data_IF_078690471306
#
_entry.id   IF_078690471306
#
_cell.length_a   1.000
_cell.length_b   1.000
_cell.length_c   1.000
_cell.angle_alpha   90.00
_cell.angle_beta   90.00
_cell.angle_gamma   90.00
#
_symmetry.space_group_name_H-M   'P 1'
#
loop_
_entity.id
_entity.type
_entity.pdbx_description
1 polymer ?
#
# COMPACT_ATOMS: atom_id res chain seq x y z
N UNK A 1 -3.83 20.91 -8.48
CA UNK A 1 -4.64 21.59 -8.09
C UNK A 1 -6.37 21.74 -8.17
N UNK A 2 -6.75 21.11 -9.24
CA UNK A 2 -8.13 20.18 -9.32
C UNK A 2 -8.74 19.65 -7.84
N UNK A 3 -7.37 18.80 -7.28
CA UNK A 3 -7.91 17.76 -5.80
C UNK A 3 -8.54 18.81 -4.78
N UNK A 4 -7.78 20.14 -4.85
CA UNK A 4 -8.23 20.96 -3.75
C UNK A 4 -9.40 21.82 -4.27
N UNK A 5 -9.25 22.02 -5.90
CA UNK A 5 -10.48 22.90 -6.44
C UNK A 5 -11.90 22.22 -5.74
N UNK A 6 -11.71 21.11 -5.84
CA UNK A 6 -12.80 19.73 -5.57
C UNK A 6 -13.07 19.57 -3.91
N UNK A 7 -12.68 20.66 -3.45
CA UNK A 7 -13.11 20.82 -1.81
C UNK A 7 -12.17 19.22 -1.34
N UNK A 8 -11.40 18.26 -1.93
CA UNK A 8 -10.28 17.52 -0.86
C UNK A 8 -9.26 18.33 -0.21
N UNK A 9 -8.88 17.58 1.20
CA UNK A 9 -8.43 17.95 2.22
C UNK A 9 -6.85 17.12 2.24
N UNK A 10 -6.97 15.84 1.34
CA UNK A 10 -5.88 15.02 1.48
C UNK A 10 -6.11 14.04 0.16
N UNK A 11 -5.25 13.67 0.00
CA UNK A 11 -4.99 12.49 -1.12
C UNK A 11 -4.09 11.56 -0.41
N UNK A 12 -3.99 9.99 -1.38
CA UNK A 12 -3.49 9.07 -0.88
C UNK A 12 -3.08 8.53 -2.44
N UNK A 13 -1.87 8.62 -2.87
CA UNK A 13 -2.02 8.22 -4.40
C UNK A 13 -0.52 8.04 -4.38
N UNK A 14 0.52 8.09 -3.74
CA UNK A 14 1.72 7.58 -3.98
C UNK A 14 2.33 6.84 -3.23
N UNK A 15 3.13 6.04 -3.99
CA UNK A 15 3.76 5.14 -3.44
C UNK A 15 4.96 5.50 -3.43
N UNK A 16 6.10 5.70 -2.16
CA UNK A 16 7.24 6.41 -2.30
C UNK A 16 8.36 4.88 -2.26
N UNK A 17 7.83 4.52 -3.10
CA UNK A 17 9.16 3.48 -4.06
C UNK A 17 9.32 3.61 -5.43
N UNK A 18 10.27 3.05 -5.80
CA UNK A 18 10.80 2.68 -7.23
C UNK A 18 10.15 1.48 -8.13
N UNK A 19 9.67 1.57 -9.11
CA UNK A 19 8.70 0.57 -9.76
C UNK A 19 9.23 0.90 -11.46
N UNK A 20 10.12 -0.14 -11.92
CA UNK A 20 11.23 -0.01 -13.29
C UNK A 20 9.74 -0.01 -14.12
N UNK A 21 9.93 1.26 -15.29
CA UNK A 21 8.89 1.60 -16.18
C UNK A 21 7.97 2.17 -16.15
N UNK A 22 7.62 2.21 -14.83
CA UNK A 22 6.43 3.14 -13.95
C UNK A 22 7.02 4.31 -13.70
N UNK A 23 7.48 4.55 -12.64
CA UNK A 23 7.67 5.36 -11.43
C UNK A 23 8.90 5.71 -10.62
N UNK A 24 9.70 6.62 -10.14
CA UNK A 24 10.99 6.53 -9.20
C UNK A 24 10.67 7.95 -8.79
N UNK A 25 9.62 7.25 -7.27
CA UNK A 25 9.39 8.21 -6.40
C UNK A 25 10.71 7.76 -5.04
N UNK A 26 11.51 7.59 -4.88
CA UNK A 26 12.68 7.69 -4.31
C UNK A 26 12.88 8.96 -3.31
N UNK A 27 12.77 9.54 -3.98
CA UNK A 27 12.96 11.05 -3.33
C UNK A 27 12.09 11.55 -2.47
N UNK A 28 10.39 10.77 -2.32
CA UNK A 28 9.38 11.83 -1.81
C UNK A 28 9.59 11.19 -0.35
N UNK A 29 8.72 12.07 0.64
CA UNK A 29 8.70 11.38 1.91
C UNK A 29 8.07 9.91 2.00
N UNK A 30 8.32 9.88 3.16
CA UNK A 30 7.78 8.20 3.53
C UNK A 30 6.78 8.74 4.55
N UNK A 31 6.21 9.69 5.69
CA UNK A 31 5.73 9.97 6.32
C UNK A 31 5.16 10.75 5.42
N UNK A 32 3.47 10.97 5.69
CA UNK A 32 2.28 11.82 5.65
C UNK A 32 2.88 13.49 5.93
N UNK A 33 2.96 14.09 4.40
CA UNK A 33 3.16 15.30 4.12
C UNK A 33 2.32 16.19 3.37
N UNK A 34 2.41 18.10 3.60
CA UNK A 34 1.73 18.46 2.75
C UNK A 34 2.50 19.31 1.58
N UNK A 35 1.34 19.25 0.68
CA UNK A 35 2.34 20.05 -0.25
C UNK A 35 1.80 21.47 -0.28
N UNK A 36 2.91 22.45 -1.00
CA UNK A 36 2.65 23.75 -1.23
C UNK A 36 1.22 24.51 -1.26
N UNK A 37 0.43 23.69 -2.01
CA UNK A 37 -0.99 23.64 -2.48
C UNK A 37 -1.76 23.95 -1.19
N UNK A 38 -1.38 23.06 0.02
CA UNK A 38 -2.00 22.88 1.24
C UNK A 38 -2.95 21.56 1.55
N UNK A 39 -2.59 20.57 0.50
CA UNK A 39 -3.32 18.90 0.52
C UNK A 39 -2.16 18.02 0.97
N UNK A 40 -2.57 17.69 1.70
CA UNK A 40 -1.94 16.47 2.54
C UNK A 40 -1.78 15.11 1.67
N UNK A 41 -0.76 14.60 1.75
CA UNK A 41 -0.68 13.59 0.85
C UNK A 41 -0.49 12.21 2.26
N UNK A 42 -0.79 11.43 2.35
CA UNK A 42 -0.85 9.90 2.95
C UNK A 42 -0.49 8.97 1.68
N UNK A 43 0.76 8.65 2.14
CA UNK A 43 1.36 7.71 1.32
C UNK A 43 1.24 6.47 1.05
N UNK A 44 1.01 5.60 1.03
CA UNK A 44 1.35 3.86 0.59
C UNK A 44 2.44 3.31 1.40
N UNK A 45 2.39 2.66 2.19
CA UNK A 45 3.44 2.46 3.10
C UNK A 45 4.02 1.25 2.48
N UNK A 46 5.89 1.66 3.15
CA UNK A 46 6.45 0.97 2.52
C UNK A 46 7.50 0.50 3.81
N UNK A 47 8.45 -0.48 3.72
CA UNK A 47 9.29 -1.01 4.71
C UNK A 47 10.52 0.23 4.45
N UNK A 48 10.42 1.12 5.66
CA UNK A 48 11.78 1.84 5.30
C UNK A 48 12.85 2.11 4.85
N UNK A 49 13.98 1.60 4.83
CA UNK A 49 14.99 1.36 4.95
C UNK A 49 15.35 0.34 3.31
N UNK A 50 14.28 -0.01 2.98
CA UNK A 50 14.10 -0.97 1.24
C UNK A 50 13.35 -0.31 0.55
N UNK A 51 12.76 0.53 0.66
CA UNK A 51 11.42 1.00 -0.45
C UNK A 51 10.64 0.02 -0.85
N UNK A 52 10.56 -0.87 0.15
CA UNK A 52 9.24 -2.17 -0.22
C UNK A 52 8.35 -1.51 -0.09
N UNK A 53 7.37 -1.90 -1.24
CA UNK A 53 5.78 -1.59 -0.82
C UNK A 53 5.47 -2.35 -0.32
N UNK A 54 4.72 -2.16 0.38
CA UNK A 54 3.88 -2.93 1.84
C UNK A 54 1.78 -3.01 0.66
N UNK A 55 2.15 -3.97 -0.14
CA UNK A 55 0.28 -4.01 -0.82
C UNK A 55 0.00 -5.67 -0.92
N UNK A 56 -1.39 -5.99 -0.90
CA UNK A 56 -1.41 -7.36 -0.96
C UNK A 56 -1.31 -7.68 -2.36
N UNK A 57 -0.88 -7.00 -3.15
CA UNK A 57 0.04 -7.65 -5.12
C UNK A 57 1.20 -8.04 -4.20
N UNK A 58 1.98 -7.81 -3.36
CA UNK A 58 3.21 -7.85 -2.95
C UNK A 58 3.23 -9.23 -2.05
N UNK A 59 2.15 -9.26 -0.84
CA UNK A 59 2.21 -10.02 0.11
C UNK A 59 1.83 -11.23 -0.87
N UNK A 60 1.34 -11.25 -1.60
CA UNK A 60 0.59 -12.50 -2.75
C UNK A 60 2.12 -12.82 -3.41
N UNK A 61 2.95 -11.82 -4.19
CA UNK A 61 4.31 -12.02 -5.13
C UNK A 61 4.91 -13.10 -4.09
N UNK A 62 5.55 -12.39 -2.77
CA UNK A 62 6.27 -13.37 -1.97
C UNK A 62 6.60 -14.14 -1.48
N UNK A 63 5.13 -14.64 -0.98
CA UNK A 63 4.14 -14.84 0.04
C UNK A 63 4.33 -13.91 1.58
N UNK A 64 3.68 -14.55 2.51
CA UNK A 64 3.33 -13.96 4.04
C UNK A 64 4.44 -14.29 4.77
N UNK A 65 5.03 -15.58 4.37
CA UNK A 65 5.94 -15.91 5.80
C UNK A 65 7.25 -14.49 5.31
N UNK A 66 7.95 -14.77 4.03
CA UNK A 66 9.06 -14.14 3.81
C UNK A 66 8.71 -12.58 4.08
N UNK A 67 7.14 -11.80 3.70
CA UNK A 67 7.14 -10.33 3.74
C UNK A 67 7.11 -10.54 5.41
N UNK A 68 6.73 -10.87 6.34
CA UNK A 68 6.47 -11.18 7.92
C UNK A 68 7.73 -11.12 8.32
N UNK A 69 9.53 -12.17 7.79
CA UNK A 69 10.40 -11.85 7.56
C UNK A 69 10.90 -10.22 7.89
N UNK A 70 10.77 -9.87 6.45
CA UNK A 70 11.08 -8.64 6.23
C UNK A 70 10.43 -7.73 7.15
N UNK A 71 9.28 -7.74 7.68
CA UNK A 71 8.62 -6.71 8.74
C UNK A 71 9.12 -7.01 10.14
N UNK A 72 9.85 -8.14 10.41
CA UNK A 72 10.35 -8.16 11.69
C UNK A 72 11.60 -7.57 11.80
N UNK A 73 12.50 -8.07 10.79
CA UNK A 73 13.71 -7.34 10.33
C UNK A 73 14.36 -5.86 10.45
N UNK A 74 13.13 -5.20 9.69
CA UNK A 74 12.88 -4.19 9.17
C UNK A 74 11.87 -2.91 9.79
N UNK A 75 11.12 -3.82 10.44
CA UNK A 75 10.34 -2.85 11.01
C UNK A 75 8.87 -2.69 9.99
N UNK A 76 7.68 -2.05 10.53
CA UNK A 76 6.79 -1.59 10.12
C UNK A 76 6.95 -0.83 10.12
N UNK A 77 6.27 0.46 9.62
CA UNK A 77 6.10 2.00 9.52
C UNK A 77 4.64 2.44 10.70
N UNK A 78 5.29 3.52 11.52
CA UNK A 78 4.30 3.66 12.45
C UNK A 78 2.27 3.81 11.70
N UNK A 79 2.69 4.29 10.59
CA UNK A 79 1.36 4.44 9.85
C UNK A 79 1.10 3.59 8.57
N UNK A 80 0.46 2.70 8.62
CA UNK A 80 0.05 1.51 7.28
C UNK A 80 -0.93 1.89 6.47
N UNK A 81 -0.32 2.99 5.40
CA UNK A 81 -1.78 2.93 4.27
C UNK A 81 -1.37 1.45 3.50
N UNK A 82 -2.26 0.17 3.68
CA UNK A 82 -2.30 -0.35 2.45
C UNK A 82 -3.50 -0.45 1.27
N UNK A 83 -2.77 -0.96 0.20
CA UNK A 83 -2.95 -0.93 -1.27
C UNK A 83 -3.62 -2.41 -1.56
N UNK A 84 -4.62 -2.03 -2.29
CA UNK A 84 -4.86 -3.50 -2.30
C UNK A 84 -5.88 -2.87 -3.73
N UNK A 85 -5.96 -4.39 -4.82
CA UNK A 85 -6.82 -4.00 -6.05
C UNK A 85 -8.13 -5.04 -6.23
N UNK A 86 -9.39 -5.42 -6.73
CA UNK A 86 -10.07 -6.11 -7.04
C UNK A 86 -9.31 -7.33 -7.51
N UNK A 87 -8.61 -7.22 -8.35
CA UNK A 87 -7.89 -8.45 -8.80
C UNK A 87 -7.01 -9.10 -8.07
N UNK A 88 -6.42 -8.28 -7.08
CA UNK A 88 -5.76 -9.45 -6.00
C UNK A 88 -6.59 -10.49 -5.15
N UNK A 89 -7.71 -10.32 -5.00
CA UNK A 89 -8.70 -11.09 -4.68
C UNK A 89 -9.30 -12.16 -5.20
N UNK A 90 -9.57 -11.52 -6.75
CA UNK A 90 -10.25 -12.54 -8.12
C UNK A 90 -9.88 -12.09 -9.10
N UNK A 91 -9.91 -12.82 -9.76
CA UNK A 91 -9.21 -12.84 -11.62
C UNK A 91 -10.08 -14.54 -11.79
N UNK A 92 -10.64 -13.96 -12.83
CA UNK A 92 -11.83 -15.04 -13.66
C UNK A 92 -10.38 -15.42 -14.81
N UNK A 93 -10.76 -16.40 -14.61
CA UNK A 93 -10.06 -17.14 -16.11
C UNK A 93 -10.39 -16.49 -17.39
N UNK A 94 -11.07 -16.19 -17.76
CA UNK A 94 -11.17 -15.67 -19.24
C UNK A 94 -10.66 -14.14 -19.09
N UNK A 95 -10.57 -13.57 -17.68
CA UNK A 95 -9.90 -12.47 -17.92
C UNK A 95 -7.89 -13.00 -17.83
N UNK A 96 -7.93 -13.87 -17.06
CA UNK A 96 -6.45 -13.74 -16.79
C UNK A 96 -5.96 -14.92 -18.07
N UNK A 97 -6.35 -15.19 -18.97
CA UNK A 97 -6.04 -15.69 -20.14
C UNK A 97 -5.74 -14.45 -21.11
N UNK A 98 -6.47 -13.21 -21.30
CA UNK A 98 -6.20 -12.22 -22.27
C UNK A 98 -4.90 -11.44 -21.69
N UNK A 99 -4.28 -11.58 -20.61
CA UNK A 99 -3.31 -10.52 -20.13
C UNK A 99 -1.70 -11.31 -21.17
N UNK A 100 -0.81 -10.19 -21.31
CA UNK A 100 0.20 -10.61 -21.08
C UNK A 100 1.12 -11.59 -20.15
N UNK A 101 2.07 -11.84 -20.69
CA UNK A 101 3.16 -12.95 -19.62
C UNK A 101 3.23 -12.59 -18.57
N UNK A 102 3.90 -11.21 -18.45
CA UNK A 102 4.39 -10.11 -17.16
C UNK A 102 2.84 -10.06 -16.57
N UNK A 103 1.81 -10.11 -16.89
CA UNK A 103 1.09 -9.79 -15.65
C UNK A 103 0.34 -11.17 -15.12
N UNK A 104 0.69 -11.98 -16.25
CA UNK A 104 0.16 -13.32 -15.42
C UNK A 104 1.02 -13.92 -14.75
N UNK A 105 2.40 -13.53 -15.10
CA UNK A 105 3.29 -13.90 -13.76
C UNK A 105 2.76 -13.10 -12.44
N UNK A 106 2.87 -11.52 -12.30
CA UNK A 106 2.61 -11.24 -11.21
C UNK A 106 1.24 -11.54 -10.89
N UNK A 107 -0.02 -11.49 -12.10
CA UNK A 107 -1.43 -12.11 -11.14
C UNK A 107 -1.65 -13.28 -10.29
N UNK A 108 -1.17 -14.31 -11.55
CA UNK A 108 -1.04 -15.97 -11.76
C UNK A 108 -0.46 -16.62 -9.93
N UNK A 109 0.50 -15.75 -9.50
CA UNK A 109 1.59 -15.89 -8.22
C UNK A 109 0.14 -16.18 -7.16
N UNK A 110 0.14 -17.09 -6.39
CA UNK A 110 -1.35 -17.28 -5.65
C UNK A 110 -2.87 -16.94 -6.51
N UNK A 111 -2.98 -17.42 -6.84
CA UNK A 111 -3.95 -16.94 -8.03
C UNK A 111 -5.45 -17.11 -6.78
N UNK A 112 -6.38 -16.17 -6.73
CA UNK A 112 -7.58 -16.24 -5.56
C UNK A 112 -7.29 -16.53 -4.65
N UNK A 113 -5.95 -15.92 -3.77
CA UNK A 113 -5.59 -16.32 -2.52
C UNK A 113 -5.76 -14.79 -1.65
N UNK A 114 -6.45 -14.05 -2.22
CA UNK A 114 -6.13 -12.18 -1.80
C UNK A 114 -7.19 -11.98 -0.59
N UNK A 115 -7.86 -12.70 -0.49
CA UNK A 115 -8.92 -13.15 1.45
C UNK A 115 -8.01 -13.53 2.32
N UNK A 116 -7.47 -14.40 1.90
CA UNK A 116 -6.34 -15.43 3.02
C UNK A 116 -5.53 -14.44 3.33
N UNK A 117 -4.58 -14.00 2.28
CA UNK A 117 -3.56 -13.05 2.39
C UNK A 117 -4.07 -11.55 3.49
N UNK A 118 -4.60 -11.09 3.07
CA UNK A 118 -5.67 -9.95 3.47
C UNK A 118 -5.87 -9.98 5.07
N UNK A 119 -6.26 -11.22 5.13
CA UNK A 119 -6.69 -11.64 6.52
C UNK A 119 -5.18 -11.92 7.57
N UNK A 120 -4.89 -12.89 6.84
CA UNK A 120 -2.96 -12.79 7.43
C UNK A 120 -2.68 -11.65 7.71
N UNK A 121 -2.64 -10.83 6.99
CA UNK A 121 -2.15 -9.19 7.54
C UNK A 121 -3.11 -9.12 8.35
N UNK A 122 -3.84 -8.41 8.51
CA UNK A 122 -4.63 -7.72 9.55
C UNK A 122 -4.55 -8.04 10.90
N UNK A 123 -4.13 -9.76 10.99
CA UNK A 123 -4.09 -10.51 12.18
C UNK A 123 -2.53 -9.93 12.91
N UNK A 124 -1.78 -10.19 11.46
CA UNK A 124 -0.10 -9.68 12.00
C UNK A 124 -0.31 -8.33 12.71
N UNK A 125 -1.39 -7.29 11.44
CA UNK A 125 -1.18 -6.07 12.63
C UNK A 125 -1.53 -5.63 13.77
N UNK A 126 -2.87 -7.04 14.11
CA UNK A 126 -3.44 -6.47 15.50
C UNK A 126 -2.90 -7.06 16.33
N UNK A 127 -1.85 -8.30 16.32
CA UNK A 127 -0.58 -8.64 17.15
C UNK A 127 0.01 -7.33 17.26
N UNK A 128 0.83 -6.90 16.49
CA UNK A 128 1.75 -5.94 16.63
C UNK A 128 1.05 -4.29 17.23
N UNK A 129 -0.21 -4.76 17.75
CA UNK A 129 -0.88 -3.39 18.40
C UNK A 129 -1.20 -1.87 17.48
N UNK A 130 -1.54 -2.17 16.00
CA UNK A 130 -2.19 -1.49 15.43
C UNK A 130 -3.39 -0.72 15.63
N UNK A 131 -3.83 0.25 15.61
CA UNK A 131 -5.21 0.81 15.37
C UNK A 131 -5.49 0.55 14.18
N UNK A 132 -7.04 0.45 14.10
CA UNK A 132 -7.76 0.54 12.79
C UNK A 132 -8.55 1.50 12.65
N UNK A 133 -8.03 2.71 11.81
CA UNK A 133 -9.15 3.80 11.58
C UNK A 133 -9.28 4.32 10.30
N UNK A 134 -9.87 4.97 10.11
CA UNK A 134 -10.17 5.34 8.28
C UNK A 134 -9.25 6.71 8.44
N UNK A 135 -8.97 6.70 6.72
CA UNK A 135 -8.65 7.96 6.35
C UNK A 135 -8.67 9.08 6.48
N UNK A 136 -10.22 9.71 7.05
CA UNK A 136 -10.67 10.97 7.65
C UNK A 136 -10.39 11.08 9.27
N UNK A 137 -9.91 9.57 9.43
CA UNK A 137 -9.42 10.03 11.20
C UNK A 137 -8.64 10.17 11.36
N UNK A 138 -7.51 9.43 10.90
CA UNK A 138 -6.31 9.81 9.91
C UNK A 138 -5.78 10.75 9.96
N UNK A 139 -6.21 11.77 8.67
CA UNK A 139 -6.12 13.15 8.74
C UNK A 139 -6.29 13.86 9.45
N UNK A 140 -7.70 13.92 10.27
CA UNK A 140 -7.97 14.87 11.51
C UNK A 140 -6.61 14.87 12.72
N UNK A 141 -6.78 13.47 12.65
CA UNK A 141 -5.30 13.07 13.82
C UNK A 141 -4.17 13.93 13.63
N UNK A 142 -3.77 13.87 11.89
CA UNK A 142 -2.22 14.30 11.97
C UNK A 142 -2.47 16.14 12.21
N UNK A 143 -3.70 16.73 11.49
CA UNK A 143 -4.16 17.85 10.97
C UNK A 143 -4.06 18.84 12.82
N UNK A 144 -4.43 17.99 13.38
CA UNK A 144 -4.73 18.58 15.07
C UNK A 144 -3.01 18.62 15.65
N UNK A 145 -2.02 17.64 15.01
CA UNK A 145 -1.12 17.51 16.08
C UNK A 145 -0.05 18.82 15.36
N UNK A 146 -0.36 19.42 13.77
CA UNK A 146 0.18 20.21 13.29
C UNK A 146 -0.35 22.00 13.91
#
# INVERSE_FOLDING_TARGET
DLIKKNGFKFSSSIFPSYRPGKYNNLSLPLDPFVYENGIMELPFAVIRKLRYTISLSYLKLIGFNLNKALFSTFGLPNIVIFDSHLHDFIVSDRSFNKLNWKLKFGWGVRKNSGVEYYKMFIDFLKKEKYNFITMTELFNYLNNMN
#
